data_IF_551853036515
#
_entry.id   IF_551853036515
#
_cell.length_a   1.000
_cell.length_b   1.000
_cell.length_c   1.000
_cell.angle_alpha   90.00
_cell.angle_beta   90.00
_cell.angle_gamma   90.00
#
_symmetry.space_group_name_H-M   'P 1'
#
loop_
_entity.id
_entity.type
_entity.pdbx_description
1 polymer ?
#
# COMPACT_ATOMS: atom_id res chain seq x y z
N UNK A 1 -19.48 -4.56 -36.91
CA UNK A 1 -18.56 -4.37 -37.07
C UNK A 1 -17.50 -3.72 -37.25
N UNK A 2 -16.99 -5.07 -36.85
CA UNK A 2 -15.73 -5.09 -37.10
C UNK A 2 -15.14 -5.45 -39.14
N UNK A 3 -16.11 -6.53 -39.79
CA UNK A 3 -15.61 -6.45 -40.95
C UNK A 3 -15.71 -4.89 -41.57
N UNK A 4 -16.40 -3.90 -41.90
CA UNK A 4 -16.23 -3.13 -42.53
C UNK A 4 -15.24 -2.23 -41.70
N UNK A 5 -14.97 -2.26 -40.92
CA UNK A 5 -13.44 -1.54 -40.60
C UNK A 5 -12.58 -1.82 -40.92
N UNK A 6 -12.59 -3.52 -41.31
CA UNK A 6 -11.19 -3.80 -42.01
C UNK A 6 -11.31 -3.70 -43.28
N UNK A 7 -12.35 -3.55 -44.59
CA UNK A 7 -12.91 -3.67 -45.67
C UNK A 7 -12.29 -2.04 -45.75
N UNK A 8 -13.10 -0.81 -45.01
CA UNK A 8 -12.68 0.50 -45.06
C UNK A 8 -10.24 0.40 -44.84
N UNK A 9 -10.15 0.05 -43.88
CA UNK A 9 -8.75 0.08 -44.11
C UNK A 9 -7.94 -0.49 -44.90
N UNK A 10 -8.29 -1.80 -45.67
CA UNK A 10 -7.57 -2.35 -46.95
C UNK A 10 -8.30 -1.33 -47.79
N UNK A 11 -9.15 -0.85 -48.40
CA UNK A 11 -9.59 0.32 -49.30
C UNK A 11 -8.86 1.70 -49.16
N UNK A 12 -8.29 1.92 -48.18
CA UNK A 12 -7.02 3.18 -47.98
C UNK A 12 -5.83 2.95 -47.86
N UNK A 13 -5.33 1.94 -47.64
CA UNK A 13 -3.56 1.84 -47.42
C UNK A 13 -3.19 0.01 -47.85
N UNK A 14 -4.45 -0.76 -48.41
CA UNK A 14 -4.19 -1.58 -49.58
C UNK A 14 -3.51 -2.87 -48.72
N UNK A 15 -3.63 -2.73 -47.08
CA UNK A 15 -3.35 -3.52 -45.92
C UNK A 15 -4.09 -3.83 -44.93
N UNK A 16 -4.38 -4.94 -44.18
CA UNK A 16 -5.13 -4.89 -43.05
C UNK A 16 -4.14 -4.78 -41.72
N UNK A 17 -2.98 -4.84 -42.08
CA UNK A 17 -2.14 -4.63 -40.71
C UNK A 17 -2.68 -2.96 -40.02
N UNK A 18 -2.59 -3.67 -38.59
CA UNK A 18 -2.92 -2.09 -37.59
C UNK A 18 -1.33 -1.11 -37.84
N UNK A 19 -2.48 0.18 -38.03
CA UNK A 19 -1.40 1.25 -38.36
C UNK A 19 -0.47 1.47 -37.43
N UNK A 20 0.15 2.61 -37.65
CA UNK A 20 1.51 3.34 -36.56
C UNK A 20 0.29 3.76 -36.03
N UNK A 21 -0.16 3.64 -34.64
CA UNK A 21 -0.84 4.55 -33.55
C UNK A 21 0.02 5.47 -33.05
N UNK A 22 -0.44 6.50 -33.05
CA UNK A 22 0.27 7.45 -32.15
C UNK A 22 0.51 6.63 -30.57
N UNK A 23 1.33 6.48 -30.08
CA UNK A 23 1.34 5.51 -29.03
C UNK A 23 0.91 6.33 -27.49
N UNK A 24 0.93 5.49 -26.37
CA UNK A 24 0.57 6.15 -25.55
C UNK A 24 1.41 7.31 -24.82
N UNK A 25 0.61 8.47 -24.95
CA UNK A 25 1.44 9.89 -24.33
C UNK A 25 2.65 9.52 -23.39
N UNK A 26 3.60 10.52 -23.90
CA UNK A 26 4.95 10.34 -22.78
C UNK A 26 4.83 11.52 -21.85
N UNK A 27 4.16 11.06 -20.84
CA UNK A 27 4.13 11.88 -19.57
C UNK A 27 4.98 12.40 -18.42
N UNK A 28 6.29 11.48 -18.95
CA UNK A 28 7.82 12.09 -18.44
C UNK A 28 8.39 13.01 -19.23
N UNK A 29 8.12 14.06 -19.01
CA UNK A 29 8.35 15.37 -19.37
C UNK A 29 9.57 16.16 -18.91
N UNK A 30 10.83 16.39 -19.29
CA UNK A 30 11.36 17.42 -18.04
C UNK A 30 10.79 18.22 -17.04
N UNK A 31 9.34 18.83 -17.96
CA UNK A 31 9.03 19.83 -16.80
C UNK A 31 8.39 19.13 -15.62
N UNK A 32 7.57 18.11 -15.88
CA UNK A 32 7.22 17.60 -14.83
C UNK A 32 7.91 16.61 -14.29
N UNK A 33 9.36 16.32 -14.33
CA UNK A 33 10.72 15.54 -13.85
C UNK A 33 10.99 16.94 -12.71
N UNK A 34 11.00 17.88 -13.20
CA UNK A 34 11.46 19.16 -12.27
C UNK A 34 10.42 19.62 -11.17
N UNK A 35 8.79 19.71 -11.60
CA UNK A 35 7.74 19.32 -10.70
C UNK A 35 7.73 18.45 -9.34
N UNK A 36 7.92 17.53 -9.81
CA UNK A 36 8.33 15.96 -8.95
C UNK A 36 9.36 16.29 -8.22
N UNK A 37 10.51 16.37 -8.48
CA UNK A 37 11.51 16.86 -7.88
C UNK A 37 11.66 18.16 -6.78
N UNK A 38 10.59 19.08 -7.33
CA UNK A 38 10.68 20.12 -6.39
C UNK A 38 9.72 19.79 -5.24
N UNK A 39 8.61 18.86 -5.29
CA UNK A 39 8.09 18.25 -4.29
C UNK A 39 8.68 17.92 -3.22
N UNK A 40 9.27 16.55 -4.08
CA UNK A 40 10.24 15.56 -2.75
C UNK A 40 11.12 16.71 -1.89
N UNK A 41 11.51 17.36 -2.57
CA UNK A 41 12.59 18.49 -2.07
C UNK A 41 11.97 19.01 -0.97
N UNK A 42 10.80 19.94 -1.03
CA UNK A 42 10.03 20.43 -0.39
C UNK A 42 9.68 19.82 1.06
N UNK A 43 9.08 18.95 0.52
CA UNK A 43 8.45 17.57 1.32
C UNK A 43 8.57 16.32 1.33
N UNK A 44 9.75 15.27 1.77
CA UNK A 44 10.04 14.26 1.17
C UNK A 44 9.12 13.46 2.14
N UNK A 45 8.25 13.18 2.82
CA UNK A 45 7.26 12.93 3.47
C UNK A 45 5.85 12.77 2.47
N UNK A 46 5.61 13.11 1.56
CA UNK A 46 4.74 13.74 0.64
C UNK A 46 4.50 11.96 0.10
N UNK A 47 2.99 12.09 -0.02
CA UNK A 47 2.56 10.27 -0.42
C UNK A 47 2.58 10.49 -1.96
N UNK A 48 2.48 9.32 -2.80
CA UNK A 48 2.97 9.31 -4.20
C UNK A 48 1.01 10.07 -4.83
N UNK A 49 -0.07 9.85 -3.92
CA UNK A 49 -0.82 10.29 -4.47
C UNK A 49 -1.07 11.70 -4.01
N UNK A 50 -0.43 12.46 -3.66
CA UNK A 50 -0.24 13.75 -3.68
C UNK A 50 0.87 14.70 -4.42
N UNK A 51 1.42 13.62 -5.53
CA UNK A 51 1.91 14.01 -6.44
C UNK A 51 1.36 14.64 -7.54
N UNK A 52 1.47 15.83 -8.32
CA UNK A 52 0.76 15.90 -9.53
C UNK A 52 0.51 15.31 -10.73
N UNK A 53 1.54 14.29 -10.48
CA UNK A 53 1.63 13.62 -12.24
C UNK A 53 1.43 11.91 -12.13
N UNK A 54 0.93 11.75 -13.29
CA UNK A 54 1.10 9.68 -13.08
C UNK A 54 2.30 9.85 -14.42
N UNK A 55 3.20 9.18 -14.51
CA UNK A 55 3.59 8.17 -13.43
C UNK A 55 4.85 8.62 -12.33
N UNK A 56 4.02 9.27 -11.47
CA UNK A 56 4.99 9.78 -10.36
C UNK A 56 6.31 8.28 -10.03
N UNK A 57 5.64 7.67 -9.41
CA UNK A 57 6.52 6.36 -9.15
C UNK A 57 7.53 6.15 -10.03
N UNK A 58 7.43 5.96 -11.42
CA UNK A 58 8.13 5.85 -12.79
C UNK A 58 9.53 6.85 -12.63
N UNK A 59 8.95 8.43 -12.16
CA UNK A 59 9.83 9.32 -11.91
C UNK A 59 11.27 9.29 -11.09
N UNK A 60 10.36 8.95 -9.90
CA UNK A 60 11.24 9.39 -8.64
C UNK A 60 12.61 8.31 -8.63
N UNK A 61 11.82 6.51 -9.42
CA UNK A 61 12.55 5.47 -9.60
C UNK A 61 13.76 5.57 -10.78
N UNK A 62 13.37 6.22 -11.88
CA UNK A 62 14.35 5.78 -13.08
C UNK A 62 14.96 7.54 -13.40
N UNK A 63 14.88 8.97 -12.79
CA UNK A 63 15.03 10.38 -13.47
C UNK A 63 15.33 10.79 -12.05
N UNK A 64 15.00 10.39 -10.63
CA UNK A 64 15.27 10.90 -9.63
C UNK A 64 15.95 9.63 -8.85
N UNK A 65 16.49 9.01 -9.25
CA UNK A 65 17.10 7.69 -8.43
C UNK A 65 16.94 7.30 -7.21
N UNK A 66 15.12 7.45 -7.05
CA UNK A 66 14.83 7.35 -5.26
C UNK A 66 14.60 6.01 -5.21
N UNK A 67 14.63 5.45 -3.93
CA UNK A 67 14.03 4.32 -3.22
C UNK A 67 13.03 4.58 -1.94
N UNK A 68 12.05 3.76 -2.35
CA UNK A 68 10.26 3.88 -1.88
C UNK A 68 11.29 3.20 -0.08
N UNK A 69 11.24 3.70 0.95
CA UNK A 69 11.37 3.17 2.19
C UNK A 69 9.88 3.38 3.05
N UNK A 70 9.58 2.21 3.30
CA UNK A 70 8.65 1.79 4.18
C UNK A 70 8.50 1.90 5.58
N UNK A 71 7.65 3.20 6.42
CA UNK A 71 7.56 3.74 7.59
C UNK A 71 7.53 2.62 8.67
N UNK A 72 8.86 2.32 9.38
CA UNK A 72 8.22 1.14 10.58
C UNK A 72 7.79 1.98 12.04
N UNK A 73 6.67 1.40 12.11
CA UNK A 73 6.48 1.79 13.81
C UNK A 73 6.81 0.55 14.03
N UNK A 74 8.02 1.06 15.28
CA UNK A 74 8.64 -0.06 15.86
C UNK A 74 8.06 -0.21 17.43
N UNK A 75 7.76 -0.85 18.35
CA UNK A 75 7.24 -1.38 19.71
C UNK A 75 9.05 -1.84 20.12
N UNK A 76 9.36 -1.28 21.04
CA UNK A 76 9.99 -1.92 22.13
C UNK A 76 9.81 -3.13 22.31
N UNK A 77 10.53 -4.17 22.23
CA UNK A 77 10.32 -5.61 22.13
C UNK A 77 11.12 -5.91 23.49
N UNK A 78 10.51 -5.87 25.25
CA UNK A 78 11.56 -5.99 26.42
C UNK A 78 11.79 -7.05 26.73
N UNK A 79 13.13 -7.64 26.57
CA UNK A 79 13.70 -8.94 26.66
C UNK A 79 13.33 -9.44 27.78
N UNK A 80 12.06 -9.38 28.83
CA UNK A 80 11.60 -9.95 29.50
C UNK A 80 10.26 -10.62 29.00
N UNK A 81 10.11 -10.49 27.74
CA UNK A 81 8.66 -11.22 27.14
C UNK A 81 8.64 -12.48 26.15
N UNK A 82 10.12 -12.62 26.01
CA UNK A 82 11.05 -14.05 25.19
C UNK A 82 10.22 -14.98 25.44
N UNK A 83 9.88 -15.58 26.50
CA UNK A 83 10.11 -16.76 27.29
C UNK A 83 8.56 -16.77 27.70
N UNK A 84 7.42 -15.78 27.85
CA UNK A 84 6.51 -15.56 27.65
C UNK A 84 6.06 -15.93 26.56
N UNK A 85 5.79 -15.20 25.00
CA UNK A 85 5.59 -15.59 24.14
C UNK A 85 5.12 -16.85 23.42
N UNK A 86 6.16 -17.82 23.92
CA UNK A 86 5.47 -19.27 23.68
C UNK A 86 4.44 -19.82 24.32
N UNK A 87 4.87 -19.63 25.81
CA UNK A 87 3.53 -20.08 26.60
C UNK A 87 2.41 -19.26 26.19
N UNK A 88 2.18 -18.31 25.93
CA UNK A 88 0.75 -17.80 25.54
C UNK A 88 0.49 -18.23 24.27
N UNK A 89 1.85 -18.36 22.88
CA UNK A 89 1.02 -19.13 21.77
C UNK A 89 0.37 -20.30 21.87
N UNK A 90 1.20 -21.23 23.39
CA UNK A 90 0.41 -22.86 23.22
C UNK A 90 -0.46 -22.49 23.98
N UNK A 91 -1.24 -21.53 24.95
CA UNK A 91 -2.11 -21.64 25.47
C UNK A 91 -3.26 -21.03 24.61
N UNK A 92 -3.11 -19.62 23.63
CA UNK A 92 -4.17 -19.34 22.75
C UNK A 92 -4.67 -20.30 22.06
N UNK A 93 -3.50 -20.67 21.28
CA UNK A 93 -4.12 -21.61 20.24
C UNK A 93 -4.93 -23.32 20.76
N UNK A 94 -4.65 -23.73 21.75
CA UNK A 94 -5.44 -24.34 23.20
C UNK A 94 -6.88 -23.50 23.23
N UNK A 95 -6.48 -22.23 23.52
CA UNK A 95 -8.23 -21.44 23.70
C UNK A 95 -9.22 -21.62 22.22
N UNK A 96 -8.02 -21.07 21.64
CA UNK A 96 -8.89 -21.32 20.03
C UNK A 96 -9.70 -22.72 19.67
N UNK A 97 -8.76 -23.45 19.75
CA UNK A 97 -9.28 -24.81 19.12
C UNK A 97 -10.27 -25.66 19.82
N UNK A 98 -10.79 -24.90 20.94
CA UNK A 98 -11.92 -25.16 22.08
C UNK A 98 -12.70 -24.35 22.50
N UNK A 99 -12.76 -23.41 21.82
CA UNK A 99 -13.88 -22.27 21.61
C UNK A 99 -14.34 -21.50 20.30
N UNK A 100 -15.48 -21.67 19.89
CA UNK A 100 -15.74 -21.08 19.01
C UNK A 100 -15.85 -19.36 18.72
N UNK A 101 -15.59 -18.98 19.82
CA UNK A 101 -15.55 -17.29 19.70
C UNK A 101 -14.29 -16.59 20.53
N UNK A 102 -13.65 -16.14 19.68
CA UNK A 102 -12.55 -15.23 20.97
C UNK A 102 -12.82 -13.63 20.71
N UNK A 103 -12.70 -13.34 21.99
CA UNK A 103 -13.00 -11.71 21.97
C UNK A 103 -11.93 -11.13 22.52
N UNK A 104 -11.97 -9.95 21.61
CA UNK A 104 -10.65 -9.07 21.17
C UNK A 104 -10.89 -7.93 21.73
N UNK A 105 -10.13 -7.14 22.67
CA UNK A 105 -10.45 -5.65 22.90
C UNK A 105 -9.68 -5.09 21.94
N UNK A 106 -9.72 -3.82 21.02
CA UNK A 106 -9.67 -3.39 19.74
C UNK A 106 -9.42 -1.45 19.93
N UNK A 107 -8.62 -1.25 19.85
CA UNK A 107 -8.61 0.15 19.83
C UNK A 107 -8.42 0.70 18.77
N UNK A 108 -9.28 1.77 18.50
CA UNK A 108 -9.21 2.81 17.35
C UNK A 108 -9.16 4.04 17.39
N UNK A 109 -8.25 4.57 16.71
CA UNK A 109 -7.74 5.78 16.06
C UNK A 109 -8.67 6.88 15.55
N UNK A 110 -9.33 7.76 16.64
CA UNK A 110 -10.38 8.48 15.74
C UNK A 110 -9.58 10.06 15.15
N UNK A 111 -8.37 10.01 15.23
CA UNK A 111 -7.77 10.80 14.23
C UNK A 111 -7.55 10.08 12.87
N UNK A 112 -6.91 10.83 12.24
CA UNK A 112 -6.72 10.25 10.29
C UNK A 112 -5.84 10.05 10.75
N UNK A 113 -5.03 9.14 11.43
CA UNK A 113 -4.22 8.54 11.61
C UNK A 113 -2.86 8.29 10.47
N UNK A 114 -1.43 8.66 10.27
CA UNK A 114 -1.23 8.31 9.04
C UNK A 114 -0.72 6.80 8.95
N UNK A 115 -1.29 6.68 7.95
CA UNK A 115 -1.42 5.12 7.30
C UNK A 115 -0.36 4.38 7.33
N UNK A 116 0.54 3.91 7.59
CA UNK A 116 2.06 3.56 7.41
C UNK A 116 1.92 2.35 6.29
N UNK A 117 0.57 1.94 6.13
CA UNK A 117 0.54 1.02 4.64
C UNK A 117 0.97 1.73 3.73
N UNK A 118 0.27 3.09 3.38
CA UNK A 118 0.36 3.87 2.25
C UNK A 118 1.56 4.75 2.16
N UNK A 119 2.33 4.96 3.30
CA UNK A 119 2.83 6.09 3.75
C UNK A 119 4.32 5.35 3.44
N UNK A 120 4.99 6.03 2.12
CA UNK A 120 6.70 5.78 1.99
C UNK A 120 7.40 6.82 1.68
N UNK A 121 8.49 6.92 2.48
CA UNK A 121 9.66 8.33 2.07
C UNK A 121 10.00 7.77 0.80
N UNK A 122 10.51 8.60 -0.03
CA UNK A 122 11.61 8.28 -1.15
C UNK A 122 12.87 8.93 -1.36
N UNK A 123 13.79 8.29 -0.33
CA UNK A 123 15.15 8.95 -1.11
C UNK A 123 16.02 8.00 -1.43
N UNK A 124 17.34 8.26 -1.36
CA UNK A 124 18.64 7.78 -2.09
C UNK A 124 19.02 6.47 -1.50
N UNK A 125 18.85 6.97 -0.29
CA UNK A 125 19.53 6.36 1.61
C UNK A 125 18.80 5.81 2.05
N UNK A 126 18.76 5.04 2.96
CA UNK A 126 17.58 4.29 4.04
C UNK A 126 17.85 5.46 5.09
N UNK A 127 16.22 6.20 5.43
CA UNK A 127 16.94 7.60 6.21
C UNK A 127 16.61 7.12 7.73
N UNK A 128 16.33 6.00 7.99
CA UNK A 128 16.16 5.48 9.59
C UNK A 128 15.64 6.01 10.22
N UNK A 129 14.34 6.49 9.43
CA UNK A 129 13.10 7.50 10.00
C UNK A 129 12.24 6.84 10.79
N UNK A 130 11.86 7.13 12.19
CA UNK A 130 11.04 6.85 12.90
C UNK A 130 9.80 7.89 13.55
N UNK A 131 8.80 7.23 13.40
CA UNK A 131 7.17 8.43 13.38
C UNK A 131 7.37 7.92 15.30
N UNK A 132 7.46 8.81 15.96
CA UNK A 132 6.80 8.74 17.10
C UNK A 132 5.06 8.86 16.78
N UNK A 133 4.46 7.92 18.10
CA UNK A 133 3.28 8.61 18.17
C UNK A 133 2.87 9.09 19.17
N UNK A 134 1.54 9.96 18.92
CA UNK A 134 1.17 10.88 20.06
C UNK A 134 1.41 10.08 21.47
N UNK A 135 1.59 10.07 22.46
CA UNK A 135 1.57 10.01 23.88
C UNK A 135 0.22 9.61 23.94
N UNK A 136 -1.03 9.98 24.06
CA UNK A 136 -2.61 10.06 24.27
C UNK A 136 -3.29 10.55 23.11
N UNK A 137 -3.08 9.71 22.32
CA UNK A 137 -3.86 9.40 20.88
C UNK A 137 -5.82 9.46 21.42
N UNK A 138 -6.36 10.11 20.77
CA UNK A 138 -8.08 9.99 20.49
C UNK A 138 -8.06 8.56 20.40
N UNK A 139 -8.88 7.56 21.05
CA UNK A 139 -9.12 6.41 20.62
C UNK A 139 -10.33 5.93 21.24
N UNK A 140 -11.57 4.97 20.45
CA UNK A 140 -12.07 4.73 20.77
C UNK A 140 -11.72 3.28 21.49
N UNK A 141 -12.44 2.39 22.52
CA UNK A 141 -12.34 1.44 22.20
C UNK A 141 -13.38 0.57 22.26
N UNK A 142 -13.23 -0.95 21.20
CA UNK A 142 -14.38 -1.63 21.03
C UNK A 142 -14.20 -3.19 21.60
N UNK A 143 -14.79 -4.06 21.76
CA UNK A 143 -14.92 -5.69 22.19
C UNK A 143 -15.26 -6.27 20.80
N UNK A 144 -14.56 -7.06 20.06
CA UNK A 144 -14.71 -7.62 19.09
C UNK A 144 -14.65 -9.09 18.95
N UNK A 145 -15.54 -9.44 18.72
CA UNK A 145 -15.56 -10.90 18.79
C UNK A 145 -15.50 -11.80 16.98
N UNK A 146 -14.44 -12.92 16.94
CA UNK A 146 -14.49 -13.56 15.78
C UNK A 146 -15.25 -14.59 15.97
N UNK A 147 -15.72 -15.14 15.07
CA UNK A 147 -16.71 -16.69 15.46
C UNK A 147 -15.78 -17.64 14.05
N UNK A 148 -15.54 -18.79 14.65
CA UNK A 148 -15.38 -19.54 13.50
C UNK A 148 -16.38 -20.28 13.11
N UNK A 149 -16.73 -20.21 11.73
CA UNK A 149 -17.46 -20.75 11.27
C UNK A 149 -17.47 -21.99 10.54
N UNK A 150 -17.76 -22.90 11.15
CA UNK A 150 -17.89 -24.43 10.76
C UNK A 150 -18.25 -24.29 9.04
N UNK A 151 -17.40 -24.84 8.16
CA UNK A 151 -18.21 -25.47 7.30
C UNK A 151 -19.55 -26.55 7.03
N UNK A 152 -20.64 -26.21 7.06
CA UNK A 152 -21.39 -26.98 7.27
C UNK A 152 -21.24 -28.13 6.18
N UNK A 153 -20.65 -29.21 5.86
CA UNK A 153 -20.93 -30.34 5.23
C UNK A 153 -22.16 -30.71 4.95
N UNK A 154 -22.43 -30.16 3.68
CA UNK A 154 -23.60 -30.77 3.34
C UNK A 154 -23.83 -31.78 3.05
N UNK A 155 -24.09 -33.48 3.82
CA UNK A 155 -24.17 -34.40 3.52
C UNK A 155 -25.33 -35.07 2.54
N UNK A 156 -25.26 -35.93 1.76
CA UNK A 156 -25.78 -36.54 0.94
C UNK A 156 -27.31 -36.84 1.73
#
# INVERSE_FOLDING_TARGET
>A
RSIKRFLNLYRQTASVNRRQESGRPIVRTEENVKVVRQVITESPKTSISHLPHSPCRRILKNDLELHPYRLQATHEILLAYEPLGLQFYQWFINYFNNNDAVFKKAWFHLSSYVNSHHMRLWNTDNPHIYIETPLHPQTILMWVASLRVGSVETGQ
#
